data_IF_779477701444
#
_entry.id   IF_779477701444
#
_cell.length_a   1.000
_cell.length_b   1.000
_cell.length_c   1.000
_cell.angle_alpha   90.00
_cell.angle_beta   90.00
_cell.angle_gamma   90.00
#
_symmetry.space_group_name_H-M   'P 1'
#
loop_
_entity.id
_entity.type
_entity.pdbx_description
1 polymer ?
#
# COMPACT_ATOMS: atom_id res chain seq x y z
N UNK A 1 40.58 -8.53 -27.09
CA UNK A 1 39.86 -9.01 -26.26
C UNK A 1 39.66 -8.83 -24.91
N UNK A 2 38.85 -7.63 -24.28
CA UNK A 2 38.77 -7.34 -23.05
C UNK A 2 37.61 -8.58 -22.22
N UNK A 3 37.55 -9.58 -21.67
CA UNK A 3 36.82 -10.12 -20.91
C UNK A 3 36.17 -9.38 -19.69
N UNK A 4 35.11 -8.90 -19.73
CA UNK A 4 34.12 -8.15 -18.97
C UNK A 4 33.88 -9.42 -17.27
N UNK A 5 34.75 -8.96 -16.37
CA UNK A 5 34.40 -9.23 -15.06
C UNK A 5 33.32 -9.11 -14.55
N UNK A 6 32.41 -10.16 -14.34
CA UNK A 6 30.94 -10.01 -14.13
C UNK A 6 31.51 -9.82 -12.42
N UNK A 7 31.33 -8.05 -12.11
CA UNK A 7 31.22 -7.95 -10.67
C UNK A 7 30.30 -8.25 -9.86
N UNK A 8 30.43 -9.41 -8.90
CA UNK A 8 29.43 -9.70 -8.05
C UNK A 8 29.02 -8.66 -7.46
N UNK A 9 27.42 -8.33 -7.68
CA UNK A 9 26.94 -7.18 -7.16
C UNK A 9 26.59 -7.99 -5.63
N UNK A 10 27.26 -7.23 -4.40
CA UNK A 10 26.70 -7.60 -3.42
C UNK A 10 24.96 -7.03 -2.89
N UNK A 11 24.88 -8.00 -2.40
CA UNK A 11 23.19 -7.97 -1.79
C UNK A 11 23.30 -6.72 -1.04
N UNK A 12 22.70 -5.77 -1.21
CA UNK A 12 22.18 -4.76 -0.17
C UNK A 12 21.06 -5.63 0.78
N UNK A 13 21.85 -5.66 1.86
CA UNK A 13 21.05 -6.68 3.36
C UNK A 13 20.40 -5.43 3.94
N UNK A 14 19.91 -3.76 3.34
CA UNK A 14 19.19 -3.01 4.15
C UNK A 14 17.72 -3.02 3.62
N UNK A 15 16.67 -3.15 4.46
CA UNK A 15 15.17 -2.62 3.61
C UNK A 15 15.23 -1.65 3.23
N UNK A 16 14.38 -0.91 1.92
CA UNK A 16 14.55 0.32 1.53
C UNK A 16 13.68 0.91 2.89
N UNK A 17 14.35 2.80 2.01
CA UNK A 17 13.92 3.85 3.27
C UNK A 17 12.88 3.63 3.49
N UNK A 18 12.55 4.04 5.07
CA UNK A 18 11.15 4.16 5.51
C UNK A 18 10.47 2.30 5.96
N UNK A 19 11.03 1.29 5.74
CA UNK A 19 10.69 0.12 6.09
C UNK A 19 11.70 -0.64 7.27
N UNK A 20 11.12 -1.66 7.97
CA UNK A 20 11.81 -2.48 8.40
C UNK A 20 11.47 -3.98 8.51
N UNK A 21 12.39 -5.01 8.74
CA UNK A 21 11.78 -6.26 8.90
C UNK A 21 11.07 -6.20 10.29
N UNK A 22 10.59 -6.91 10.56
CA UNK A 22 10.22 -7.50 11.83
C UNK A 22 10.42 -8.71 12.19
N UNK A 23 10.96 -9.17 13.30
CA UNK A 23 11.62 -10.27 13.74
C UNK A 23 10.72 -11.04 14.28
N UNK A 24 10.83 -12.35 15.06
CA UNK A 24 10.23 -13.29 15.41
C UNK A 24 9.39 -12.91 16.38
N UNK A 25 10.30 -12.57 17.60
CA UNK A 25 9.62 -11.86 19.47
C UNK A 25 8.76 -10.59 18.95
N UNK A 26 9.30 -9.74 17.72
CA UNK A 26 8.09 -8.22 17.41
C UNK A 26 7.14 -8.86 17.16
N UNK A 27 7.05 -9.59 16.08
CA UNK A 27 6.60 -10.18 15.40
C UNK A 27 5.07 -11.29 16.36
N UNK A 28 5.46 -11.90 16.93
CA UNK A 28 4.69 -12.50 17.98
C UNK A 28 3.87 -11.77 19.10
N UNK A 29 4.51 -10.60 19.47
CA UNK A 29 3.89 -9.77 20.48
C UNK A 29 2.86 -8.99 19.38
N UNK A 30 2.90 -8.64 18.03
CA UNK A 30 2.29 -7.99 17.26
C UNK A 30 0.66 -8.95 16.93
N UNK A 31 1.57 -10.42 16.74
CA UNK A 31 0.05 -10.92 16.69
C UNK A 31 -0.82 -10.99 17.75
N UNK A 32 -0.60 -11.57 19.01
CA UNK A 32 -1.30 -11.42 20.32
C UNK A 32 -2.10 -9.61 20.07
N UNK A 33 -1.21 -8.83 20.11
CA UNK A 33 -2.41 -7.59 20.17
C UNK A 33 -3.39 -7.36 19.19
N UNK A 34 -3.23 -7.71 17.69
CA UNK A 34 -3.74 -8.27 16.79
C UNK A 34 -5.08 -8.90 16.99
N UNK A 35 -4.77 -9.89 17.55
CA UNK A 35 -6.00 -10.95 17.99
C UNK A 35 -6.60 -10.65 18.80
N UNK A 36 -6.01 -9.84 20.19
CA UNK A 36 -6.84 -9.20 21.15
C UNK A 36 -8.45 -7.92 20.75
N UNK A 37 -7.25 -7.53 19.59
CA UNK A 37 -8.06 -6.13 18.65
C UNK A 37 -9.45 -7.32 18.00
N UNK A 38 -8.86 -8.06 17.45
CA UNK A 38 -9.91 -8.99 16.57
C UNK A 38 -11.03 -9.54 17.65
N UNK A 39 -10.59 -10.34 18.98
CA UNK A 39 -11.77 -10.78 19.38
C UNK A 39 -12.26 -10.00 20.06
N UNK A 40 -12.28 -8.59 20.21
CA UNK A 40 -12.95 -7.41 21.03
C UNK A 40 -14.12 -7.10 20.18
N UNK A 41 -13.46 -6.70 19.27
CA UNK A 41 -14.35 -5.91 17.88
C UNK A 41 -15.30 -7.00 17.54
N UNK A 42 -14.78 -8.04 17.28
CA UNK A 42 -15.84 -9.19 17.01
C UNK A 42 -17.54 -9.20 17.50
N UNK A 43 -17.03 -8.76 19.25
CA UNK A 43 -17.73 -9.12 19.86
C UNK A 43 -18.89 -7.85 19.53
N UNK A 44 -18.93 -6.63 19.03
CA UNK A 44 -19.57 -5.58 18.52
C UNK A 44 -20.09 -6.01 17.21
N UNK A 45 -19.61 -7.15 16.09
CA UNK A 45 -20.16 -7.34 15.24
C UNK A 45 -19.46 -6.53 14.23
N UNK A 46 -18.12 -6.21 14.29
CA UNK A 46 -17.19 -5.79 13.41
C UNK A 46 -16.33 -7.22 12.88
N UNK A 47 -16.40 -7.25 11.81
CA UNK A 47 -15.60 -8.03 10.46
C UNK A 47 -14.70 -8.09 9.96
N UNK A 48 -13.46 -8.90 9.80
CA UNK A 48 -12.22 -8.80 9.32
C UNK A 48 -12.45 -8.57 7.21
N UNK A 49 -12.28 -7.15 6.87
CA UNK A 49 -11.33 -7.32 5.62
C UNK A 49 -10.15 -7.36 5.32
N UNK A 50 -9.98 -7.32 4.10
CA UNK A 50 -8.50 -7.13 3.28
C UNK A 50 -8.65 -6.22 2.20
N UNK A 51 -8.00 -5.57 2.03
CA UNK A 51 -7.85 -4.51 0.64
C UNK A 51 -6.43 -4.60 -0.09
N UNK A 52 -5.79 -4.21 -0.94
CA UNK A 52 -4.51 -4.00 -1.34
C UNK A 52 -4.15 -3.10 -1.25
N UNK A 53 -2.63 -3.21 -0.42
CA UNK A 53 -1.45 -2.15 -0.23
C UNK A 53 -1.59 -0.93 -0.75
N UNK A 54 -1.76 -1.21 -2.42
CA UNK A 54 -1.99 -0.10 -3.70
C UNK A 54 -2.77 0.25 -4.22
N UNK A 55 -3.09 1.16 -4.12
CA UNK A 55 -4.64 2.41 -4.61
C UNK A 55 -4.27 3.08 -5.36
N UNK A 56 -4.73 3.56 -6.35
CA UNK A 56 -4.89 4.04 -7.75
C UNK A 56 -4.23 5.83 -7.05
N UNK A 57 -3.63 6.10 -8.22
CA UNK A 57 -3.15 7.65 -7.04
C UNK A 57 -4.01 8.42 -6.94
N UNK A 58 -5.22 8.45 -8.14
CA UNK A 58 -6.36 9.36 -8.64
C UNK A 58 -6.67 9.27 -6.94
N UNK A 59 -7.32 8.22 -6.62
CA UNK A 59 -7.85 7.96 -5.19
C UNK A 59 -6.95 7.96 -3.87
N UNK A 60 -5.52 8.36 -4.15
CA UNK A 60 -4.67 8.89 -3.14
C UNK A 60 -4.63 10.04 -2.51
N UNK A 61 -4.52 10.79 -3.97
CA UNK A 61 -4.29 12.05 -4.07
C UNK A 61 -5.98 13.02 -3.81
N UNK A 62 -6.37 13.94 -3.20
CA UNK A 62 -6.69 14.18 -2.61
C UNK A 62 -7.28 15.65 -3.34
N UNK A 63 -8.12 16.15 -3.57
CA UNK A 63 -8.42 17.64 -5.01
C UNK A 63 -7.74 18.62 -3.88
N UNK A 64 -7.56 18.78 -2.68
CA UNK A 64 -7.11 19.75 -1.84
C UNK A 64 -5.89 19.78 -1.29
N UNK A 65 -4.71 18.84 -2.05
CA UNK A 65 -3.18 19.58 -1.83
C UNK A 65 -3.08 18.97 -0.56
N UNK A 66 -2.96 18.17 0.12
CA UNK A 66 -2.29 17.66 1.35
C UNK A 66 -0.90 17.81 1.32
N UNK A 67 -0.60 18.16 2.28
CA UNK A 67 1.03 17.47 2.87
C UNK A 67 0.86 16.04 2.97
N UNK A 68 0.09 15.41 3.22
CA UNK A 68 0.09 13.57 3.04
C UNK A 68 0.51 13.16 1.37
N UNK A 69 0.17 14.23 0.39
CA UNK A 69 0.48 13.83 -1.43
C UNK A 69 2.08 13.41 -1.26
N UNK A 70 2.83 14.51 -0.99
CA UNK A 70 4.20 14.46 -0.79
C UNK A 70 4.85 13.18 0.06
N UNK A 71 4.12 12.64 1.04
CA UNK A 71 4.60 11.77 1.30
C UNK A 71 4.59 10.00 0.55
N UNK A 72 3.82 9.86 -0.50
CA UNK A 72 2.95 8.68 -0.68
C UNK A 72 4.30 8.00 -1.36
N UNK A 73 4.12 7.04 -1.23
CA UNK A 73 5.54 5.86 -2.05
C UNK A 73 4.88 5.69 -3.08
N UNK A 74 4.85 6.47 -4.34
CA UNK A 74 4.11 6.43 -5.81
C UNK A 74 4.99 4.94 -6.32
N UNK A 75 4.40 4.36 -7.22
CA UNK A 75 4.64 3.50 -8.13
C UNK A 75 3.80 3.81 -9.43
N UNK A 76 5.54 3.40 -10.28
CA UNK A 76 5.38 4.23 -11.67
C UNK A 76 4.59 2.69 -12.77
N UNK A 77 3.39 3.73 -13.46
CA UNK A 77 3.25 2.19 -14.49
C UNK A 77 4.37 1.25 -15.00
N UNK A 78 4.08 0.33 -15.53
CA UNK A 78 4.55 -0.53 -16.52
C UNK A 78 4.36 -1.10 -17.89
N UNK A 79 5.54 -1.50 -18.62
CA UNK A 79 5.57 -2.00 -19.58
C UNK A 79 5.37 -0.47 -20.61
N UNK A 80 4.04 -0.81 -21.67
CA UNK A 80 4.22 0.12 -22.90
C UNK A 80 3.50 1.37 -22.41
N UNK A 81 2.99 1.32 -20.92
CA UNK A 81 2.46 2.49 -20.48
C UNK A 81 3.09 3.40 -19.60
N UNK A 82 4.22 2.80 -19.41
CA UNK A 82 5.90 4.00 -19.05
C UNK A 82 6.09 4.70 -20.39
N UNK A 83 5.69 5.62 -20.45
CA UNK A 83 5.93 6.51 -22.01
C UNK A 83 6.71 7.85 -21.13
N UNK A 84 8.26 7.46 -20.99
CA UNK A 84 8.93 8.80 -20.50
C UNK A 84 9.03 9.69 -21.28
N UNK A 85 8.97 9.45 -22.67
CA UNK A 85 9.53 10.31 -23.93
C UNK A 85 8.00 11.58 -24.03
N UNK A 86 6.95 11.04 -23.55
CA UNK A 86 5.71 11.70 -23.76
C UNK A 86 5.23 12.37 -22.18
N UNK A 87 5.90 11.68 -21.34
CA UNK A 87 5.30 12.33 -20.01
C UNK A 87 5.70 13.75 -19.92
N UNK A 88 5.32 14.56 -19.77
CA UNK A 88 5.40 16.27 -18.71
C UNK A 88 5.42 16.43 -17.70
N UNK A 89 5.09 15.43 -17.04
CA UNK A 89 4.92 15.57 -15.26
C UNK A 89 5.14 14.04 -14.51
N UNK A 90 5.81 14.28 -13.28
CA UNK A 90 5.71 12.90 -12.61
C UNK A 90 4.50 12.21 -12.76
N UNK A 91 3.68 12.80 -12.46
CA UNK A 91 1.79 12.22 -12.66
C UNK A 91 1.48 11.15 -13.64
N UNK A 92 2.31 11.73 -15.01
CA UNK A 92 1.82 10.88 -16.24
C UNK A 92 2.79 9.35 -16.57
N UNK A 93 3.89 9.51 -15.25
CA UNK A 93 4.32 8.27 -14.86
C UNK A 93 3.67 7.37 -13.58
N UNK A 94 2.92 7.98 -13.40
CA UNK A 94 2.44 6.85 -12.14
C UNK A 94 0.89 6.13 -12.21
N UNK A 95 1.24 5.47 -11.78
CA UNK A 95 -0.09 4.47 -11.63
C UNK A 95 -0.93 4.03 -10.50
N UNK A 96 -0.06 4.29 -9.45
CA UNK A 96 -0.69 3.53 -7.98
C UNK A 96 0.39 4.56 -6.86
N UNK A 97 0.27 4.33 -5.66
CA UNK A 97 1.06 4.56 -4.74
C UNK A 97 0.54 3.63 -3.21
N UNK A 98 1.48 3.81 -2.67
CA UNK A 98 0.58 2.63 -0.95
C UNK A 98 -0.08 3.60 -0.17
N UNK A 99 -0.99 3.01 0.21
CA UNK A 99 -1.86 3.74 0.95
C UNK A 99 -1.11 3.90 2.47
N UNK A 100 -1.53 5.19 2.54
CA UNK A 100 -0.65 5.91 3.96
C UNK A 100 -1.82 5.81 5.09
N UNK A 101 -3.53 5.20 5.10
CA UNK A 101 -4.69 4.74 6.01
C UNK A 101 -5.42 3.54 5.41
N UNK A 102 -5.93 3.30 6.11
CA UNK A 102 -6.74 2.65 5.96
C UNK A 102 -8.50 3.16 5.28
N UNK A 103 -8.99 4.64 5.15
CA UNK A 103 -10.01 4.98 4.86
C UNK A 103 -10.23 5.33 3.35
N UNK A 104 -9.00 5.70 2.67
CA UNK A 104 -9.31 5.56 1.31
C UNK A 104 -9.96 3.98 0.93
N UNK A 105 -9.19 2.70 1.11
CA UNK A 105 -9.44 1.56 0.47
C UNK A 105 -10.41 1.12 1.07
N UNK A 106 -11.01 1.37 2.17
CA UNK A 106 -12.21 1.35 3.21
C UNK A 106 -13.66 1.79 2.06
N UNK A 107 -13.64 2.98 2.21
CA UNK A 107 -14.53 3.81 1.31
C UNK A 107 -15.10 3.30 -0.27
N UNK A 108 -13.66 3.03 -0.98
CA UNK A 108 -13.50 2.19 -1.96
C UNK A 108 -14.10 0.57 -2.10
N UNK A 109 -13.85 -0.15 -1.13
CA UNK A 109 -14.33 -1.38 -0.85
C UNK A 109 -15.74 -0.98 -0.84
N UNK A 110 -16.23 -0.51 0.24
CA UNK A 110 -17.57 -0.24 0.29
C UNK A 110 -18.49 0.11 -0.71
N UNK A 111 -18.45 1.12 -1.65
CA UNK A 111 -18.45 1.54 -2.78
C UNK A 111 -18.67 0.55 -4.16
N UNK A 112 -17.76 -0.27 -3.99
CA UNK A 112 -17.77 -1.23 -4.51
C UNK A 112 -18.34 -2.44 -4.31
N UNK A 113 -19.06 -2.84 -2.91
CA UNK A 113 -19.28 -4.22 -2.50
C UNK A 113 -20.68 -3.74 -1.53
N UNK A 114 -21.03 -2.56 -1.28
CA UNK A 114 -22.55 -2.35 -0.42
C UNK A 114 -23.26 -3.22 -0.88
N UNK A 115 -24.25 -3.77 -1.83
CA UNK A 115 -24.79 -4.53 -1.81
C UNK A 115 -24.78 -6.17 -1.12
N UNK A 116 -23.29 -5.93 -0.99
CA UNK A 116 -22.85 -7.83 -1.12
C UNK A 116 -22.80 -7.67 0.77
N UNK A 117 -22.58 -6.52 1.63
CA UNK A 117 -22.40 -6.21 3.05
C UNK A 117 -23.67 -6.40 3.72
N UNK A 118 -23.45 -6.55 4.79
CA UNK A 118 -24.52 -6.37 5.97
C UNK A 118 -24.63 -4.84 6.05
N UNK A 119 -26.19 -5.07 6.48
CA UNK A 119 -26.50 -3.21 7.02
C UNK A 119 -26.60 -3.11 8.78
N UNK A 120 -25.92 -2.56 9.70
CA UNK A 120 -25.01 -1.71 9.15
C UNK A 120 -23.44 -2.47 9.36
N UNK A 121 -22.43 -2.02 8.19
CA UNK A 121 -21.52 -2.55 7.98
C UNK A 121 -20.35 -1.90 9.15
N UNK A 122 -19.54 -2.43 9.52
CA UNK A 122 -18.76 -2.64 10.33
C UNK A 122 -17.33 -3.17 10.14
N UNK A 123 -16.09 -2.41 10.09
CA UNK A 123 -14.78 -3.62 9.38
C UNK A 123 -13.67 -2.66 10.14
#
# INVERSE_FOLDING_TARGET
>A
MRTKESGKMALNKKPVTGMKDILPAEMQLRDYCINVIKETYGKFGFTSIETPCVESIGNLNSKQGGENEKLIFKILKRGEKLNLAEAKEEMDLVDGGLRYDLTVPLVRFYANHANELPSPFKA
#
